data_IF_840743696942
#
_entry.id   IF_840743696942
#
_cell.length_a   1.000
_cell.length_b   1.000
_cell.length_c   1.000
_cell.angle_alpha   90.00
_cell.angle_beta   90.00
_cell.angle_gamma   90.00
#
_symmetry.space_group_name_H-M   'P 1'
#
loop_
_entity.id
_entity.type
_entity.pdbx_description
1 polymer ?
#
# COMPACT_ATOMS: atom_id res chain seq x y z
N UNK A 1 -3.44 -18.76 -42.95
CA UNK A 1 -3.59 -17.63 -42.34
C UNK A 1 -4.36 -17.44 -41.15
N UNK A 2 -4.52 -18.38 -40.28
CA UNK A 2 -4.98 -18.18 -39.09
C UNK A 2 -4.83 -16.77 -37.58
N UNK A 3 -5.89 -15.67 -38.09
CA UNK A 3 -5.47 -14.67 -37.23
C UNK A 3 -5.39 -15.09 -35.81
N UNK A 4 -4.27 -15.25 -35.17
CA UNK A 4 -3.97 -15.13 -33.29
C UNK A 4 -4.93 -14.29 -33.24
N UNK A 5 -5.83 -13.94 -32.71
CA UNK A 5 -6.49 -13.32 -31.73
C UNK A 5 -5.85 -13.10 -30.45
N UNK A 6 -4.36 -12.68 -30.43
CA UNK A 6 -3.84 -11.98 -29.02
C UNK A 6 -5.10 -11.40 -28.01
N UNK A 7 -6.35 -12.01 -27.91
CA UNK A 7 -7.18 -11.05 -26.56
C UNK A 7 -6.48 -11.35 -25.27
N UNK A 8 -5.31 -10.45 -25.34
CA UNK A 8 -4.41 -10.53 -23.69
C UNK A 8 -5.73 -9.85 -22.40
N UNK A 9 -6.10 -10.71 -22.19
CA UNK A 9 -6.58 -10.37 -20.18
C UNK A 9 -5.91 -9.58 -19.70
N UNK A 10 -6.37 -8.18 -19.88
CA UNK A 10 -5.92 -7.66 -18.66
C UNK A 10 -6.43 -7.42 -17.27
N UNK A 11 -5.53 -7.41 -15.80
CA UNK A 11 -6.09 -7.29 -15.01
C UNK A 11 -5.66 -6.49 -14.17
N UNK A 12 -6.22 -5.93 -13.91
CA UNK A 12 -5.86 -4.33 -12.76
C UNK A 12 -5.93 -4.56 -11.56
N UNK A 13 -5.11 -4.16 -10.45
CA UNK A 13 -4.93 -4.65 -9.00
C UNK A 13 -4.68 -3.33 -8.45
N UNK A 14 -5.47 -3.24 -7.48
CA UNK A 14 -5.41 -1.65 -6.99
C UNK A 14 -4.34 -2.07 -5.15
N UNK A 15 -3.64 -1.17 -5.49
CA UNK A 15 -2.66 -1.08 -3.78
C UNK A 15 -2.63 0.08 -3.50
N UNK A 16 -2.70 -0.01 -1.68
CA UNK A 16 -2.40 1.33 -0.84
C UNK A 16 -1.07 1.14 -0.63
N UNK A 17 -0.33 2.66 -0.94
CA UNK A 17 1.07 2.82 0.00
C UNK A 17 0.30 4.13 1.00
N UNK A 18 0.68 3.62 2.43
CA UNK A 18 0.52 3.95 3.23
C UNK A 18 1.84 4.23 4.71
N UNK A 19 1.33 5.01 5.46
CA UNK A 19 1.96 5.01 6.63
C UNK A 19 1.59 5.50 8.19
N UNK A 20 2.00 4.87 8.90
CA UNK A 20 2.08 5.36 10.74
C UNK A 20 2.57 6.20 11.21
N UNK A 21 2.43 6.74 12.14
CA UNK A 21 3.80 7.46 12.91
C UNK A 21 3.34 8.05 13.92
N UNK A 22 4.02 7.72 15.27
CA UNK A 22 4.01 7.52 16.82
C UNK A 22 4.79 9.10 17.25
N UNK A 23 4.44 9.92 17.34
CA UNK A 23 4.92 11.08 18.54
C UNK A 23 5.66 10.51 19.34
N UNK A 24 6.77 10.23 19.59
CA UNK A 24 7.56 10.13 21.05
C UNK A 24 7.33 10.72 22.12
N UNK A 25 7.13 10.60 23.04
CA UNK A 25 7.09 11.14 24.34
C UNK A 25 8.74 11.68 24.51
N UNK A 26 9.81 11.60 24.67
CA UNK A 26 10.89 12.10 24.65
C UNK A 26 11.73 11.34 23.03
N UNK A 27 12.26 12.68 22.61
CA UNK A 27 13.24 12.14 21.36
C UNK A 27 14.27 11.57 21.49
N UNK A 28 14.81 10.73 21.22
CA UNK A 28 15.80 9.86 20.93
C UNK A 28 17.60 10.35 20.23
N UNK A 29 18.07 10.61 21.68
CA UNK A 29 19.28 11.40 21.79
C UNK A 29 20.25 10.51 20.82
N UNK A 30 20.32 8.67 20.60
CA UNK A 30 20.97 8.64 19.63
C UNK A 30 21.35 9.08 18.44
N UNK A 31 20.46 9.34 17.82
CA UNK A 31 20.62 10.21 16.91
C UNK A 31 20.58 11.47 16.47
N UNK A 32 21.52 12.33 15.37
CA UNK A 32 21.48 13.57 15.30
C UNK A 32 20.91 13.84 13.83
N UNK A 33 19.83 14.54 13.61
CA UNK A 33 19.11 15.09 14.52
C UNK A 33 18.64 13.98 15.44
N UNK A 34 18.16 14.58 16.90
CA UNK A 34 17.35 13.42 17.45
C UNK A 34 15.76 13.30 16.70
N UNK A 35 15.63 11.71 17.26
CA UNK A 35 14.83 10.87 16.35
C UNK A 35 13.24 11.24 17.33
N UNK A 36 12.43 12.07 16.56
CA UNK A 36 10.86 12.12 17.68
C UNK A 36 10.10 11.50 17.34
N UNK A 37 9.87 10.82 16.03
CA UNK A 37 8.82 9.87 15.53
C UNK A 37 9.00 8.48 15.70
N UNK A 38 8.61 7.73 16.09
CA UNK A 38 8.54 6.04 15.30
C UNK A 38 7.46 5.87 14.22
N UNK A 39 8.12 5.82 13.42
CA UNK A 39 6.95 5.60 11.82
C UNK A 39 7.40 4.00 10.98
N UNK A 40 6.33 3.84 10.43
CA UNK A 40 6.23 2.26 9.76
C UNK A 40 5.43 2.52 8.21
N UNK A 41 6.52 2.03 6.76
CA UNK A 41 5.56 2.08 5.62
C UNK A 41 4.81 0.72 5.43
N UNK A 42 3.84 0.92 4.91
CA UNK A 42 3.04 -0.30 4.79
C UNK A 42 2.52 -0.36 3.29
N UNK A 43 2.68 -1.54 2.81
CA UNK A 43 1.49 -1.66 1.08
C UNK A 43 0.29 -2.61 1.96
N UNK A 44 -0.97 -2.53 1.47
CA UNK A 44 -1.97 -2.88 1.83
C UNK A 44 -2.74 -3.37 -0.05
N UNK A 45 -3.35 -4.19 -0.15
CA UNK A 45 -4.69 -4.46 -1.15
C UNK A 45 -5.95 -3.23 -0.79
N UNK A 46 -6.33 -2.58 -1.42
CA UNK A 46 -7.16 -1.42 -1.18
C UNK A 46 -7.87 -1.87 -0.72
N UNK A 47 -9.20 -1.35 -0.08
CA UNK A 47 -10.09 -1.97 0.85
C UNK A 47 -11.32 -2.31 -0.84
N UNK A 48 -11.61 -3.31 -0.51
CA UNK A 48 -12.24 -3.71 -1.70
C UNK A 48 -14.05 -3.33 -1.40
N UNK A 49 -14.45 -1.79 -1.17
CA UNK A 49 -15.59 -1.25 -1.01
C UNK A 49 -16.58 -2.00 -1.95
N UNK A 50 -16.74 -3.29 -2.02
CA UNK A 50 -17.37 -3.80 -3.13
C UNK A 50 -18.15 -5.17 -2.55
N UNK A 51 -19.54 -5.18 -2.46
CA UNK A 51 -19.99 -6.70 -1.97
C UNK A 51 -19.87 -7.79 -3.12
N UNK A 52 -19.24 -8.42 -2.46
CA UNK A 52 -19.14 -9.59 -2.88
C UNK A 52 -20.35 -10.47 -3.32
N UNK A 53 -21.64 -9.85 -3.69
CA UNK A 53 -22.41 -9.83 -4.50
C UNK A 53 -23.18 -9.37 -6.59
N UNK A 54 -22.30 -9.96 -6.67
CA UNK A 54 -22.05 -10.59 -8.09
C UNK A 54 -21.68 -12.07 -8.67
N UNK A 55 -22.64 -12.31 -8.58
CA UNK A 55 -23.22 -13.70 -9.28
C UNK A 55 -22.28 -15.01 -9.46
#
# INVERSE_FOLDING_TARGET
MTNHDDTGEIVEIDFEVGHVSIIRREPTTIHNPPRTHDWTVYLRSADVHGDLNCL
#
